data_IF_964247636963
#
_entry.id   IF_964247636963
#
_cell.length_a   1.000
_cell.length_b   1.000
_cell.length_c   1.000
_cell.angle_alpha   90.00
_cell.angle_beta   90.00
_cell.angle_gamma   90.00
#
_symmetry.space_group_name_H-M   'P 1'
#
loop_
_entity.id
_entity.type
_entity.pdbx_description
1 polymer ?
#
# COMPACT_ATOMS: atom_id res chain seq x y z
N UNK A 1 29.11 40.52 -47.18
CA UNK A 1 28.33 39.77 -46.74
C UNK A 1 28.67 38.02 -46.07
N UNK A 2 28.92 38.31 -44.67
CA UNK A 2 28.67 37.06 -44.09
C UNK A 2 28.02 36.67 -43.22
N UNK A 3 27.25 35.11 -44.00
CA UNK A 3 26.35 34.25 -43.19
C UNK A 3 26.43 34.08 -41.66
N UNK A 4 25.81 34.58 -40.72
CA UNK A 4 25.70 33.76 -39.83
C UNK A 4 24.63 32.60 -39.34
N UNK A 5 25.33 31.27 -39.18
CA UNK A 5 24.53 29.83 -39.26
C UNK A 5 24.16 29.84 -38.02
N UNK A 6 23.01 30.20 -37.37
CA UNK A 6 22.76 30.13 -36.30
C UNK A 6 22.04 28.19 -35.68
N UNK A 7 23.22 27.56 -35.50
CA UNK A 7 22.60 25.76 -34.99
C UNK A 7 22.10 25.81 -34.19
N UNK A 8 20.81 25.53 -34.55
CA UNK A 8 19.53 24.86 -33.82
C UNK A 8 20.18 23.74 -33.59
N UNK A 9 20.30 23.37 -32.18
CA UNK A 9 20.89 22.31 -31.57
C UNK A 9 18.69 21.50 -31.66
N UNK A 10 18.76 20.29 -31.82
CA UNK A 10 17.26 19.67 -32.18
C UNK A 10 17.24 19.33 -30.94
N UNK A 11 16.49 19.36 -29.30
CA UNK A 11 16.73 18.08 -28.14
C UNK A 11 15.51 17.21 -28.91
N UNK A 12 15.52 16.27 -29.13
CA UNK A 12 14.78 15.03 -29.08
C UNK A 12 14.39 14.71 -27.87
N UNK A 13 13.05 15.01 -27.80
CA UNK A 13 12.46 14.39 -26.71
C UNK A 13 12.38 13.31 -26.28
N UNK A 14 12.82 12.27 -26.13
CA UNK A 14 12.27 10.83 -26.37
C UNK A 14 11.12 11.04 -25.23
N UNK A 15 9.89 11.05 -25.93
CA UNK A 15 9.04 10.69 -24.83
C UNK A 15 8.94 9.35 -24.73
N UNK A 16 9.54 8.49 -23.67
CA UNK A 16 9.05 7.36 -23.50
C UNK A 16 7.72 7.22 -23.21
N UNK A 17 7.06 6.25 -23.69
CA UNK A 17 5.91 5.59 -23.39
C UNK A 17 6.04 4.97 -21.78
N UNK A 18 5.92 5.30 -20.57
CA UNK A 18 5.73 4.80 -20.15
C UNK A 18 4.47 3.77 -19.74
N UNK A 19 4.87 2.37 -20.16
CA UNK A 19 4.01 1.70 -19.96
C UNK A 19 3.30 1.57 -18.49
N UNK A 20 2.04 1.94 -18.30
CA UNK A 20 1.64 1.92 -16.40
C UNK A 20 0.88 0.44 -16.30
N UNK A 21 1.93 0.11 -15.62
CA UNK A 21 2.10 -1.64 -15.26
C UNK A 21 1.32 -0.80 -14.05
N UNK A 22 -0.15 -2.22 -14.27
CA UNK A 22 -1.19 -2.40 -13.23
C UNK A 22 -1.06 -3.55 -12.87
N UNK A 23 -1.19 -3.09 -11.14
CA UNK A 23 -1.38 -4.35 -10.34
C UNK A 23 -2.65 -4.98 -9.45
N UNK A 24 -2.99 -6.54 -9.73
CA UNK A 24 -4.40 -6.37 -9.13
C UNK A 24 -4.29 -6.34 -7.69
N UNK A 25 -5.06 -5.52 -7.05
CA UNK A 25 -4.86 -5.69 -5.39
C UNK A 25 -6.75 -5.56 -5.11
N UNK A 26 -6.63 -6.20 -3.72
CA UNK A 26 -7.90 -6.12 -2.57
C UNK A 26 -7.66 -5.13 -1.67
N UNK A 27 -9.27 -4.35 -1.78
CA UNK A 27 -9.86 -3.80 -0.83
C UNK A 27 -10.95 -4.45 -0.34
N UNK A 28 -10.95 -3.30 0.75
CA UNK A 28 -12.20 -3.78 1.81
C UNK A 28 -13.58 -2.98 0.75
N UNK A 29 -14.73 -3.88 1.17
CA UNK A 29 -16.06 -3.32 0.39
C UNK A 29 -16.63 -2.67 1.75
N UNK A 30 -16.74 -1.72 1.61
CA UNK A 30 -18.18 -0.96 3.03
C UNK A 30 -19.28 -1.52 2.86
N UNK A 31 -19.52 -2.50 4.31
CA UNK A 31 -20.79 -3.16 4.46
C UNK A 31 -22.45 -2.71 3.56
N UNK A 32 -22.48 -1.76 3.33
CA UNK A 32 -23.76 -1.02 2.64
C UNK A 32 -23.57 -1.62 1.35
N UNK A 33 -22.38 -1.89 1.08
CA UNK A 33 -22.11 -2.09 -0.79
C UNK A 33 -21.91 -3.90 -0.78
N UNK A 34 -21.89 -4.28 0.05
CA UNK A 34 -21.09 -5.52 0.14
C UNK A 34 -22.30 -6.51 -1.17
N UNK A 35 -21.44 -7.83 -1.83
CA UNK A 35 -22.53 -8.59 -2.03
C UNK A 35 -23.40 -9.61 -1.25
N UNK A 36 -24.69 -9.26 -1.66
CA UNK A 36 -25.86 -10.17 -0.99
C UNK A 36 -26.02 -11.61 -1.24
N UNK A 37 -26.02 -12.49 -0.78
CA UNK A 37 -26.01 -13.80 -1.36
C UNK A 37 -27.27 -14.00 -1.65
N UNK A 38 -27.67 -15.24 -2.90
CA UNK A 38 -29.00 -15.00 -2.97
C UNK A 38 -29.01 -16.47 -3.86
N UNK A 39 -30.19 -17.06 -4.09
CA UNK A 39 -30.25 -18.68 -4.76
C UNK A 39 -29.32 -18.55 -6.38
N UNK A 40 -30.06 -16.90 -6.70
CA UNK A 40 -29.28 -16.56 -8.39
C UNK A 40 -28.12 -16.31 -8.34
N UNK A 41 -27.48 -15.42 -7.42
CA UNK A 41 -26.27 -15.16 -7.35
C UNK A 41 -25.15 -15.32 -5.93
N UNK A 42 -25.18 -16.76 -6.19
CA UNK A 42 -23.93 -17.47 -5.30
C UNK A 42 -22.72 -17.05 -4.54
N UNK A 43 -22.02 -17.35 -3.83
CA UNK A 43 -20.44 -17.04 -3.77
C UNK A 43 -19.42 -17.14 -5.10
N UNK A 44 -20.16 -17.97 -6.10
CA UNK A 44 -19.52 -18.37 -6.90
C UNK A 44 -19.65 -17.51 -7.93
N UNK A 45 -20.55 -17.06 -8.47
CA UNK A 45 -21.19 -15.71 -9.40
C UNK A 45 -20.19 -14.67 -8.80
N UNK A 46 -20.11 -14.13 -7.36
CA UNK A 46 -19.98 -13.13 -7.02
C UNK A 46 -18.03 -13.25 -7.18
N UNK A 47 -17.61 -14.35 -6.80
CA UNK A 47 -15.73 -14.40 -7.03
C UNK A 47 -15.61 -14.61 -8.43
N UNK A 48 -16.21 -14.42 -9.39
CA UNK A 48 -16.16 -14.60 -10.91
C UNK A 48 -16.50 -12.97 -11.09
N UNK A 49 -16.94 -11.95 -10.22
CA UNK A 49 -17.08 -10.41 -10.76
C UNK A 49 -15.71 -9.62 -9.98
N UNK A 50 -14.76 -10.80 -9.05
CA UNK A 50 -13.72 -9.98 -8.20
C UNK A 50 -13.98 -10.09 -6.48
N UNK A 51 -15.17 -10.41 -5.80
CA UNK A 51 -15.75 -10.45 -4.83
C UNK A 51 -15.25 -11.42 -4.18
N UNK A 52 -14.88 -11.27 -3.01
CA UNK A 52 -14.20 -12.63 -1.79
C UNK A 52 -14.71 -12.29 -0.62
N UNK A 53 -15.05 -13.19 -0.16
CA UNK A 53 -16.21 -12.92 1.41
C UNK A 53 -14.76 -13.59 1.99
N UNK A 54 -14.54 -12.89 3.61
CA UNK A 54 -13.57 -12.76 4.31
C UNK A 54 -14.30 -12.39 5.42
N UNK A 55 -13.07 -12.93 6.98
CA UNK A 55 -13.18 -13.10 7.73
C UNK A 55 -14.17 -11.76 8.71
N UNK A 56 -13.62 -10.39 8.20
CA UNK A 56 -13.52 -8.79 8.35
C UNK A 56 -15.25 -8.47 7.36
N UNK A 57 -15.46 -9.43 6.28
CA UNK A 57 -16.63 -9.19 4.88
C UNK A 57 -15.64 -9.02 3.89
N UNK A 58 -16.47 -8.62 3.03
CA UNK A 58 -15.67 -8.97 1.50
C UNK A 58 -15.13 -7.61 1.04
N UNK A 59 -14.11 -8.28 0.30
CA UNK A 59 -13.01 -7.60 -0.77
C UNK A 59 -13.67 -7.73 -1.83
N UNK A 60 -13.09 -6.72 -2.89
CA UNK A 60 -13.26 -6.55 -3.97
C UNK A 60 -11.65 -6.07 -4.69
N UNK A 61 -11.47 -7.30 -6.00
CA UNK A 61 -9.87 -7.26 -6.36
C UNK A 61 -10.36 -6.08 -7.64
N UNK A 62 -8.92 -4.91 -7.30
CA UNK A 62 -9.01 -3.61 -8.65
C UNK A 62 -8.27 -4.09 -8.86
N UNK A 63 -7.53 -3.14 -10.13
CA UNK A 63 -6.39 -2.94 -11.09
C UNK A 63 -5.75 -1.84 -10.82
N UNK A 64 -4.97 -1.51 -10.46
CA UNK A 64 -4.50 -0.25 -10.36
C UNK A 64 -3.00 0.47 -10.42
N UNK A 65 -2.42 1.45 -10.96
CA UNK A 65 -1.06 1.73 -11.14
C UNK A 65 -0.11 2.57 -10.02
N UNK A 66 -1.14 2.83 -8.95
CA UNK A 66 -0.22 3.34 -7.60
C UNK A 66 -1.49 3.08 -6.85
N UNK A 67 -0.81 3.61 -5.26
CA UNK A 67 -1.66 3.18 -4.43
C UNK A 67 -1.37 3.94 -3.40
N UNK A 68 -2.19 5.61 -3.57
CA UNK A 68 -1.69 6.91 -2.90
C UNK A 68 -1.73 6.48 -1.19
N UNK A 69 -0.98 7.44 -0.01
CA UNK A 69 -0.76 6.58 0.82
C UNK A 69 -1.84 7.86 1.60
N UNK A 70 -2.43 7.14 2.94
CA UNK A 70 -3.87 7.69 3.70
C UNK A 70 -3.89 9.24 3.52
N UNK A 71 -3.13 10.30 3.84
CA UNK A 71 -2.92 11.49 3.41
C UNK A 71 -3.49 12.00 1.99
N UNK A 72 -3.72 11.19 1.18
CA UNK A 72 -3.45 11.83 -0.12
C UNK A 72 -4.66 12.21 -0.26
N UNK A 73 -5.29 12.95 -1.14
CA UNK A 73 -6.95 13.54 -1.68
C UNK A 73 -7.43 12.31 -2.76
N UNK A 74 -6.55 11.56 -3.44
CA UNK A 74 -6.47 10.25 -4.17
C UNK A 74 -6.13 8.91 -3.24
N UNK A 75 -6.58 9.06 -1.96
CA UNK A 75 -6.52 7.77 -1.30
C UNK A 75 -7.90 6.95 -1.53
N UNK A 76 -7.39 5.46 -2.17
CA UNK A 76 -8.20 4.58 -2.09
C UNK A 76 -8.84 3.88 -1.00
N UNK A 77 -10.18 3.93 -0.13
CA UNK A 77 -10.97 3.68 0.57
C UNK A 77 -10.94 2.05 0.69
N UNK A 78 -10.85 1.38 1.33
CA UNK A 78 -10.83 0.27 1.84
C UNK A 78 -9.63 -1.09 1.87
N UNK A 79 -8.24 0.00 1.34
CA UNK A 79 -6.94 -0.51 1.78
C UNK A 79 -6.85 -0.38 3.60
N UNK A 80 -5.63 -1.00 3.64
CA UNK A 80 -5.04 -1.03 5.02
C UNK A 80 -3.84 0.01 5.07
N UNK A 81 -3.96 0.68 6.45
CA UNK A 81 -3.29 2.08 6.57
C UNK A 81 -1.96 0.94 7.30
N UNK A 82 -0.32 1.63 6.94
CA UNK A 82 0.85 1.46 8.03
C UNK A 82 1.27 2.90 8.24
N UNK A 83 1.88 2.75 9.07
CA UNK A 83 2.13 3.91 9.84
C UNK A 83 3.66 4.15 10.30
N UNK A 84 5.00 4.83 10.00
CA UNK A 84 5.94 4.87 10.63
C UNK A 84 5.70 6.26 11.79
N UNK A 85 6.30 6.32 13.30
CA UNK A 85 5.74 6.85 14.19
C UNK A 85 7.49 7.09 15.15
N UNK A 86 7.26 8.73 15.23
CA UNK A 86 8.47 8.78 16.14
C UNK A 86 8.16 8.50 17.39
N UNK A 87 9.01 8.60 18.49
CA UNK A 87 8.99 7.85 19.71
C UNK A 87 8.12 8.69 20.88
N UNK A 88 7.60 9.97 20.19
CA UNK A 88 6.27 10.66 20.75
C UNK A 88 5.06 10.27 20.09
N UNK A 89 4.72 8.95 19.49
CA UNK A 89 4.10 8.68 18.90
C UNK A 89 3.25 9.65 17.58
N UNK A 90 4.28 10.47 16.71
CA UNK A 90 3.73 11.60 15.69
C UNK A 90 3.93 11.02 14.48
N UNK A 91 3.12 10.82 13.55
CA UNK A 91 3.38 10.08 12.33
C UNK A 91 4.19 10.83 11.50
N UNK A 92 5.29 9.94 10.60
CA UNK A 92 6.96 10.69 10.26
C UNK A 92 6.32 10.16 8.52
N UNK A 93 5.63 9.02 8.17
CA UNK A 93 5.61 8.40 7.50
C UNK A 93 4.27 7.81 7.34
N UNK A 94 3.63 7.52 6.08
CA UNK A 94 2.28 6.68 5.59
C UNK A 94 2.50 5.84 4.36
N UNK A 95 1.90 4.81 4.15
CA UNK A 95 1.51 3.92 3.11
C UNK A 95 0.50 3.20 3.02
N UNK A 96 -0.13 3.21 2.05
CA UNK A 96 -1.47 2.38 2.00
C UNK A 96 -1.11 0.84 1.59
N UNK A 97 -2.03 -0.31 1.90
CA UNK A 97 -1.63 -1.59 1.76
C UNK A 97 -2.92 -2.33 1.05
N UNK A 98 -3.13 -2.79 0.03
CA UNK A 98 -4.05 -4.15 -0.34
C UNK A 98 -4.61 -4.32 1.31
N UNK A 99 -5.98 -4.97 1.30
CA UNK A 99 -7.29 -5.37 2.40
C UNK A 99 -6.21 -7.08 2.44
N UNK A 100 -6.29 -7.11 4.23
CA UNK A 100 -5.52 -8.28 4.50
C UNK A 100 -4.06 -8.65 4.10
N UNK A 101 -3.27 -7.53 4.13
CA UNK A 101 -1.59 -7.17 3.98
C UNK A 101 -0.73 -7.41 5.58
N UNK A 102 -0.03 -8.30 5.41
CA UNK A 102 1.19 -7.82 6.58
C UNK A 102 2.32 -7.10 6.14
N UNK A 103 2.51 -6.21 6.88
CA UNK A 103 4.32 -5.77 6.73
C UNK A 103 4.97 -6.72 7.07
N UNK A 104 6.19 -6.79 6.10
CA UNK A 104 6.97 -8.15 6.81
C UNK A 104 8.10 -7.03 6.36
N UNK A 105 8.85 -6.39 5.65
CA UNK A 105 9.92 -5.46 5.88
C UNK A 105 9.98 -4.47 5.37
N UNK A 106 11.36 -3.36 5.61
CA UNK A 106 11.42 -2.13 5.30
C UNK A 106 12.73 -1.80 5.17
N UNK A 107 12.49 -1.10 3.76
CA UNK A 107 14.06 -0.16 3.24
C UNK A 107 13.93 0.77 2.66
N UNK A 108 14.68 1.88 2.77
CA UNK A 108 14.48 3.22 2.35
C UNK A 108 13.26 3.31 2.30
N UNK A 109 12.31 4.06 1.66
CA UNK A 109 11.24 4.65 1.57
C UNK A 109 9.83 3.93 0.97
N UNK A 110 10.37 2.05 0.65
CA UNK A 110 9.49 1.02 0.67
C UNK A 110 9.13 0.06 1.56
N UNK A 111 8.20 -0.41 1.65
CA UNK A 111 7.20 -0.85 2.75
C UNK A 111 7.38 -2.15 2.15
N UNK A 112 7.58 -3.47 2.42
CA UNK A 112 7.12 -4.98 1.84
C UNK A 112 5.97 -5.40 2.56
N UNK A 113 4.92 -6.01 1.92
CA UNK A 113 4.32 -7.07 2.15
C UNK A 113 4.30 -8.25 2.13
N UNK A 114 3.37 -8.91 2.50
CA UNK A 114 3.52 -10.30 2.75
C UNK A 114 2.54 -11.06 0.98
N UNK A 115 2.27 -10.01 0.18
CA UNK A 115 1.94 -10.20 -1.27
C UNK A 115 2.98 -10.30 -2.01
N UNK A 116 4.33 -10.06 -1.60
CA UNK A 116 5.08 -9.92 -2.71
C UNK A 116 5.66 -8.64 -3.41
N UNK A 117 4.82 -7.58 -2.62
CA UNK A 117 4.56 -6.22 -3.31
C UNK A 117 5.13 -5.44 -2.04
N UNK A 118 6.03 -4.48 -3.40
CA UNK A 118 6.73 -3.39 -2.54
C UNK A 118 6.03 -1.98 -2.87
N UNK A 119 5.75 -1.11 -1.48
CA UNK A 119 5.21 -0.26 -1.85
C UNK A 119 5.84 1.15 -1.09
N UNK A 120 5.54 2.20 -2.16
CA UNK A 120 6.58 3.65 -1.70
C UNK A 120 5.67 4.61 -1.08
N UNK A 121 6.40 5.33 -0.55
CA UNK A 121 5.43 6.66 0.30
C UNK A 121 4.44 7.59 -0.76
N UNK A 122 5.16 7.46 -1.91
CA UNK A 122 4.06 7.91 -2.90
C UNK A 122 3.26 7.45 -3.79
N UNK A 123 3.23 5.98 -3.22
CA UNK A 123 2.30 4.85 -3.18
C UNK A 123 2.81 4.13 -5.03
N UNK A 124 3.89 4.32 -5.73
CA UNK A 124 4.28 3.17 -6.47
C UNK A 124 4.71 2.11 -6.09
N UNK A 125 4.26 1.30 -6.74
CA UNK A 125 3.99 0.01 -6.44
C UNK A 125 5.23 -0.94 -7.47
N UNK A 126 5.73 -2.08 -6.79
CA UNK A 126 6.71 -2.92 -7.13
C UNK A 126 6.38 -4.08 -7.11
N UNK A 127 6.37 -5.37 -8.22
CA UNK A 127 5.91 -6.86 -7.47
C UNK A 127 7.60 -7.28 -6.84
N UNK A 128 8.11 -7.79 -6.36
CA UNK A 128 8.95 -8.18 -5.02
C UNK A 128 8.94 -9.06 -4.64
N UNK A 129 9.76 -9.75 -4.33
CA UNK A 129 9.60 -10.84 -3.19
C UNK A 129 10.81 -10.18 -2.16
N UNK A 130 10.65 -9.97 -1.22
CA UNK A 130 11.63 -9.87 0.29
C UNK A 130 11.63 -10.79 1.49
N UNK A 131 12.72 -11.13 1.45
CA UNK A 131 12.79 -12.07 2.77
C UNK A 131 11.93 -11.16 3.89
N UNK A 132 11.83 -11.94 4.71
CA UNK A 132 10.63 -11.16 6.44
C UNK A 132 11.79 -11.20 7.07
N UNK A 133 12.01 -9.72 6.91
CA UNK A 133 12.70 -9.13 8.57
C UNK A 133 12.29 -9.51 9.62
N UNK A 134 13.15 -9.69 10.88
CA UNK A 134 12.73 -9.72 12.67
C UNK A 134 12.15 -8.18 12.62
N UNK A 135 10.93 -8.78 13.28
CA UNK A 135 10.02 -7.84 13.61
C UNK A 135 10.01 -7.93 15.08
N UNK A 136 10.24 -6.81 16.08
CA UNK A 136 9.86 -7.45 17.08
C UNK A 136 8.33 -6.43 17.70
N UNK A 137 7.06 -7.29 18.05
CA UNK A 137 6.07 -6.16 18.39
C UNK A 137 6.27 -5.72 19.99
N UNK A 138 5.93 -4.48 19.84
CA UNK A 138 5.44 -3.44 20.92
C UNK A 138 4.33 -2.82 21.22
N UNK A 139 3.96 -1.87 22.12
CA UNK A 139 2.71 -1.47 22.45
C UNK A 139 2.94 -0.46 21.63
N UNK A 140 1.54 -0.35 21.04
CA UNK A 140 1.01 1.16 20.57
C UNK A 140 1.14 2.40 21.37
N UNK A 141 1.60 3.49 20.72
CA UNK A 141 1.65 5.07 21.45
C UNK A 141 -0.01 4.89 21.95
N UNK A 142 -0.52 5.65 22.92
CA UNK A 142 -1.86 5.77 22.97
C UNK A 142 -2.06 7.30 22.30
N UNK A 143 -1.00 8.06 22.35
CA UNK A 143 -1.78 9.06 21.35
C UNK A 143 -1.66 9.03 20.27
N UNK A 144 -1.23 7.95 19.48
CA UNK A 144 -1.42 7.31 17.68
C UNK A 144 -2.45 7.88 17.26
N UNK A 145 -2.72 8.82 16.59
CA UNK A 145 -3.94 9.25 15.57
C UNK A 145 -3.71 8.26 14.87
N UNK A 146 -4.85 6.99 14.79
CA UNK A 146 -4.52 5.97 13.72
C UNK A 146 -6.42 6.02 14.34
N UNK A 147 -6.98 5.79 13.10
CA UNK A 147 -8.90 5.09 13.31
C UNK A 147 -9.05 3.89 14.07
N UNK A 148 -9.65 4.09 15.11
CA UNK A 148 -9.41 2.93 16.52
C UNK A 148 -9.65 1.52 15.68
N UNK A 149 -8.85 0.90 15.08
CA UNK A 149 -8.66 -0.61 14.38
C UNK A 149 -8.50 -1.66 15.58
N UNK A 150 -9.24 -2.30 16.07
CA UNK A 150 -9.51 -3.71 16.93
C UNK A 150 -7.75 -4.29 16.38
N UNK A 151 -7.52 -4.05 15.12
CA UNK A 151 -6.38 -4.90 14.51
C UNK A 151 -5.17 -4.32 14.61
N UNK A 152 -5.14 -2.63 15.19
CA UNK A 152 -4.08 -2.38 15.54
C UNK A 152 -2.84 -3.02 15.75
N UNK A 153 -1.66 -2.92 15.24
CA UNK A 153 -0.54 -3.28 15.92
C UNK A 153 0.77 -2.50 15.72
N UNK A 154 1.58 -2.59 16.83
CA UNK A 154 3.00 -1.83 16.56
C UNK A 154 4.37 -2.92 16.66
N UNK A 155 5.15 -2.28 16.08
CA UNK A 155 6.42 -2.78 15.75
C UNK A 155 7.56 -2.35 15.41
N UNK A 156 8.77 -2.86 15.67
CA UNK A 156 10.15 -2.19 15.11
C UNK A 156 10.67 -2.92 14.31
N UNK A 157 10.68 -2.29 13.17
CA UNK A 157 11.63 -3.40 11.75
C UNK A 157 13.01 -2.54 11.52
N UNK A 158 13.73 -3.36 11.77
CA UNK A 158 15.09 -2.63 11.35
C UNK A 158 15.36 -2.65 10.12
N UNK A 159 15.93 -1.67 9.68
CA UNK A 159 15.99 -1.37 8.16
C UNK A 159 17.27 -1.75 8.05
N UNK A 160 17.69 -3.09 7.39
CA UNK A 160 18.78 -3.23 7.33
C UNK A 160 19.98 -2.75 6.24
N UNK A 161 19.49 -1.43 5.56
CA UNK A 161 20.54 -1.07 4.54
C UNK A 161 21.29 0.05 5.83
N UNK A 162 20.34 0.87 6.06
CA UNK A 162 20.81 1.42 7.34
C UNK A 162 20.75 1.27 9.23
N UNK A 163 21.19 0.22 9.11
CA UNK A 163 21.32 -0.21 10.55
C UNK A 163 20.18 0.62 11.27
N UNK A 164 18.80 0.97 11.22
CA UNK A 164 17.93 1.82 11.61
C UNK A 164 16.85 1.09 12.06
N UNK A 165 16.55 0.90 13.44
CA UNK A 165 15.34 0.64 13.85
C UNK A 165 13.67 1.77 13.68
N UNK A 166 12.89 1.40 13.25
CA UNK A 166 11.60 1.86 12.60
C UNK A 166 10.69 1.40 13.50
N UNK A 167 9.65 2.73 14.11
CA UNK A 167 8.62 2.43 14.37
C UNK A 167 7.15 2.30 13.79
N UNK A 168 6.66 0.98 13.69
CA UNK A 168 5.99 0.94 12.38
C UNK A 168 4.52 0.40 12.88
N UNK A 169 3.32 0.84 12.83
CA UNK A 169 1.86 1.00 13.29
C UNK A 169 1.34 0.44 12.20
N UNK A 170 0.31 -0.78 11.96
CA UNK A 170 -0.19 -1.02 11.13
C UNK A 170 -1.51 -2.07 11.45
N UNK A 171 -2.44 -1.90 10.31
CA UNK A 171 -3.81 -2.57 10.52
C UNK A 171 -3.53 -3.77 10.28
N UNK A 172 -3.36 -5.09 11.70
CA UNK A 172 -2.96 -6.50 10.86
C UNK A 172 -4.46 -7.13 10.27
N UNK A 173 -4.08 -7.68 9.13
CA UNK A 173 -5.35 -8.83 8.67
C UNK A 173 -6.10 -9.18 9.53
N UNK A 174 -7.13 -9.14 9.28
CA UNK A 174 -8.42 -9.70 10.21
C UNK A 174 -8.44 -11.39 9.59
N UNK A 175 -8.25 -12.15 10.54
CA UNK A 175 -8.02 -13.56 10.65
C UNK A 175 -9.05 -14.45 12.19
#
# INVERSE_FOLDING_TARGET
MKKNILKISLITIISGCSHSHTIDIYTWVPENQSPKITTEKDINYWNKKGYYDGACGWTLSTKISILPPPNSPDYIYGTEQIFEYDLSGKIITQWAAPANSYPIAIQDDLMFIDSGLAISTDGQLKQMTFNKQKVVYSSCPENLDIDNSDYLRCAIFSDTLFVKDRNIAYQAPCT
#
